data_IF_401055482801
#
_entry.id   IF_401055482801
#
_cell.length_a   1.000
_cell.length_b   1.000
_cell.length_c   1.000
_cell.angle_alpha   90.00
_cell.angle_beta   90.00
_cell.angle_gamma   90.00
#
_symmetry.space_group_name_H-M   'P 1'
#
loop_
_entity.id
_entity.type
_entity.pdbx_description
1 polymer ?
#
# COMPACT_ATOMS: atom_id res chain seq x y z
N UNK A 1 20.74 2.32 2.71
CA UNK A 1 19.96 1.56 1.17
C UNK A 1 20.63 -0.02 0.99
N UNK A 2 21.78 -0.07 1.33
CA UNK A 2 22.48 -1.82 1.08
C UNK A 2 21.95 -2.88 1.82
N UNK A 3 22.08 -2.11 3.26
CA UNK A 3 21.46 -3.02 4.41
C UNK A 3 20.20 -3.26 4.24
N UNK A 4 18.64 -2.07 3.73
CA UNK A 4 17.50 -2.31 3.77
C UNK A 4 17.25 -3.24 2.78
N UNK A 5 18.14 -3.47 1.63
CA UNK A 5 17.87 -4.10 0.32
C UNK A 5 17.85 -5.89 0.85
N UNK A 6 18.43 -5.95 2.09
CA UNK A 6 19.39 -7.16 2.32
C UNK A 6 18.20 -7.78 3.40
N UNK A 7 17.42 -6.53 4.43
CA UNK A 7 16.45 -7.23 5.61
C UNK A 7 15.17 -6.62 5.34
N UNK A 8 14.70 -6.34 4.46
CA UNK A 8 13.45 -5.50 4.35
C UNK A 8 12.79 -6.22 2.63
N UNK A 9 11.68 -5.55 2.71
CA UNK A 9 10.84 -6.03 1.15
C UNK A 9 10.10 -4.68 1.05
N UNK A 10 10.36 -4.10 -0.23
CA UNK A 10 9.80 -2.78 -0.61
C UNK A 10 8.20 -2.93 -1.09
N UNK A 11 7.61 -2.17 -0.86
CA UNK A 11 6.22 -2.01 -1.46
C UNK A 11 6.01 -0.69 -1.42
N UNK A 12 5.41 -0.64 -2.61
CA UNK A 12 4.72 1.22 -3.03
C UNK A 12 3.20 1.47 -3.27
N UNK A 13 2.77 2.04 -3.27
CA UNK A 13 1.48 2.99 -3.53
C UNK A 13 0.90 3.72 -2.28
N UNK A 14 -0.36 3.90 -2.06
CA UNK A 14 -1.00 5.36 -1.29
C UNK A 14 -0.72 5.06 0.06
N UNK A 15 -0.31 5.81 1.01
CA UNK A 15 -0.51 5.27 2.61
C UNK A 15 -1.78 5.86 3.23
N UNK A 16 -2.32 4.86 3.40
CA UNK A 16 -3.91 5.53 4.33
C UNK A 16 -3.36 5.28 5.95
N UNK A 17 -3.98 5.65 6.61
CA UNK A 17 -4.20 5.24 8.41
C UNK A 17 -5.40 4.05 7.96
N UNK A 18 -5.27 3.23 8.87
CA UNK A 18 -6.02 2.34 9.02
C UNK A 18 -7.44 2.69 9.88
N UNK A 19 -8.90 2.62 9.46
CA UNK A 19 -9.86 2.87 10.21
C UNK A 19 -10.07 2.77 11.32
N UNK A 20 -9.58 1.56 12.07
CA UNK A 20 -10.01 0.55 13.36
C UNK A 20 -8.61 -0.03 14.54
N UNK A 21 -7.24 0.34 13.13
CA UNK A 21 -5.99 0.08 14.27
C UNK A 21 -5.37 1.01 14.09
N UNK A 22 -5.18 2.14 15.18
CA UNK A 22 -4.07 2.63 14.99
C UNK A 22 -2.64 2.29 14.78
N UNK A 23 -2.54 0.70 14.99
CA UNK A 23 -0.79 0.45 14.53
C UNK A 23 -1.11 -0.37 13.52
N UNK A 24 -1.62 -0.09 12.52
CA UNK A 24 -1.76 -0.55 11.21
C UNK A 24 -1.68 0.33 9.65
N UNK A 25 -1.14 0.35 8.67
CA UNK A 25 -1.05 1.37 7.80
C UNK A 25 -1.92 0.18 6.55
N UNK A 26 -2.20 0.89 5.72
CA UNK A 26 -3.32 0.58 4.24
C UNK A 26 -2.50 1.33 3.02
N UNK A 27 -1.85 0.12 2.51
CA UNK A 27 -0.98 1.11 1.51
C UNK A 27 -1.62 0.15 0.25
N UNK A 28 -2.41 1.37 -0.62
CA UNK A 28 -3.34 1.07 -1.99
C UNK A 28 -1.97 1.21 -2.78
N UNK A 29 -2.34 0.01 -3.61
CA UNK A 29 -1.09 -0.54 -4.74
C UNK A 29 -1.52 0.55 -6.13
N UNK A 30 -2.79 0.54 -6.67
CA UNK A 30 -2.61 1.40 -7.31
C UNK A 30 -4.36 1.92 -7.22
N UNK A 31 -4.31 2.94 -6.78
CA UNK A 31 -5.50 4.32 -6.84
C UNK A 31 -5.96 4.53 -7.63
N UNK A 32 -5.74 4.23 -9.40
CA UNK A 32 -6.43 4.34 -10.46
C UNK A 32 -7.04 3.10 -11.51
N UNK A 33 -6.65 2.28 -10.69
CA UNK A 33 -7.22 0.48 -11.25
C UNK A 33 -8.64 0.90 -10.38
N UNK A 34 -9.28 0.12 -11.28
CA UNK A 34 -10.69 -0.31 -11.30
C UNK A 34 -10.51 -1.20 -9.85
N UNK A 35 -9.45 -2.34 -9.86
CA UNK A 35 -9.46 -3.22 -8.93
C UNK A 35 -8.56 -2.57 -8.16
N UNK A 36 -9.12 -2.20 -6.93
CA UNK A 36 -8.70 -1.89 -5.81
C UNK A 36 -8.16 -3.07 -4.49
N UNK A 37 -6.90 -2.79 -5.06
CA UNK A 37 -5.80 -3.86 -4.14
C UNK A 37 -5.29 -2.91 -2.67
N UNK A 38 -4.59 -3.64 -2.10
CA UNK A 38 -3.69 -3.05 -0.77
C UNK A 38 -3.28 -4.02 -0.06
N UNK A 39 -2.12 -3.23 0.18
CA UNK A 39 -1.70 -4.07 1.58
C UNK A 39 -1.68 -3.79 2.75
N UNK A 40 -1.58 -4.44 3.89
CA UNK A 40 -1.37 -3.91 5.24
C UNK A 40 -0.75 -4.49 5.99
N UNK A 41 0.20 -3.42 6.92
CA UNK A 41 1.03 -4.01 7.76
C UNK A 41 1.40 -3.17 8.72
N UNK A 42 1.92 -3.86 9.76
CA UNK A 42 2.07 -3.37 11.31
C UNK A 42 3.09 -2.32 10.96
N UNK A 43 2.80 -0.85 12.10
CA UNK A 43 3.54 0.18 11.51
C UNK A 43 4.85 -0.04 12.45
N UNK A 44 4.68 -0.97 13.22
CA UNK A 44 6.41 -1.38 13.81
C UNK A 44 7.18 -2.16 13.10
N UNK A 45 6.50 -2.78 12.08
CA UNK A 45 7.64 -3.46 11.02
C UNK A 45 7.99 -2.86 10.28
N UNK A 46 7.31 -1.61 10.21
CA UNK A 46 8.12 -0.39 8.81
C UNK A 46 9.16 0.10 9.72
N UNK A 47 10.32 0.17 8.55
CA UNK A 47 11.90 0.48 9.14
C UNK A 47 12.14 1.72 8.38
N UNK A 48 11.67 2.23 6.92
CA UNK A 48 11.98 3.53 6.52
C UNK A 48 10.76 3.82 5.35
N UNK A 49 10.48 4.74 4.94
CA UNK A 49 9.48 5.31 4.18
C UNK A 49 10.16 6.46 3.23
N UNK A 50 9.88 6.00 2.12
CA UNK A 50 10.70 6.92 0.68
C UNK A 50 8.61 7.88 0.42
N UNK A 51 9.18 9.42 0.26
CA UNK A 51 8.33 9.58 -0.67
C UNK A 51 8.61 9.92 -1.84
N UNK A 52 6.83 9.61 -3.01
CA UNK A 52 7.89 9.25 -4.03
C UNK A 52 6.70 10.15 -4.92
N UNK A 53 7.20 10.50 -6.24
CA UNK A 53 6.15 11.47 -7.21
C UNK A 53 5.02 11.11 -6.95
N UNK A 54 4.02 12.62 -6.48
CA UNK A 54 2.88 11.93 -6.21
C UNK A 54 2.06 11.84 -7.83
N UNK A 55 1.27 10.70 -7.92
CA UNK A 55 0.21 11.00 -9.20
C UNK A 55 -1.10 12.00 -8.89
N UNK A 56 -1.36 12.54 -10.32
CA UNK A 56 -2.19 13.33 -10.63
C UNK A 56 -3.23 12.56 -11.47
N UNK A 57 -4.28 13.07 -11.18
CA UNK A 57 -5.53 12.18 -11.88
C UNK A 57 -5.64 13.02 -13.11
N UNK A 58 -6.85 13.02 -13.96
CA UNK A 58 -7.13 13.45 -14.92
C UNK A 58 -8.09 14.33 -14.84
N UNK A 59 -8.69 14.55 -13.32
CA UNK A 59 -9.46 15.50 -12.64
C UNK A 59 -8.60 16.45 -12.08
N UNK A 60 -7.09 16.46 -11.89
CA UNK A 60 -6.29 17.16 -11.37
C UNK A 60 -5.91 16.81 -9.40
N UNK A 61 -6.69 15.95 -9.28
CA UNK A 61 -6.39 15.11 -7.85
C UNK A 61 -4.95 14.67 -7.68
N UNK A 62 -4.71 15.11 -6.38
CA UNK A 62 -3.04 14.64 -6.59
C UNK A 62 -3.04 13.56 -5.06
N UNK A 63 -2.64 12.51 -5.28
CA UNK A 63 -2.73 11.26 -5.02
C UNK A 63 -0.90 11.05 -4.36
N UNK A 64 -1.41 10.96 -3.09
CA UNK A 64 0.39 10.82 -2.43
C UNK A 64 0.86 9.54 -2.59
N UNK A 65 2.19 9.08 -3.04
CA UNK A 65 2.98 7.84 -3.45
C UNK A 65 3.71 7.49 -2.51
N UNK A 66 4.10 6.65 -1.51
CA UNK A 66 5.09 6.23 -1.16
C UNK A 66 5.88 4.94 -0.97
N UNK A 67 6.74 4.68 -1.05
CA UNK A 67 7.94 3.33 -1.02
C UNK A 67 7.82 2.98 0.79
N UNK A 68 7.44 1.70 1.43
CA UNK A 68 7.37 1.42 2.56
C UNK A 68 8.48 0.20 2.41
N UNK A 69 9.73 -0.04 3.49
CA UNK A 69 10.25 -0.77 3.54
C UNK A 69 9.55 -1.48 4.99
N UNK A 70 9.44 -2.96 4.63
CA UNK A 70 8.78 -3.71 5.97
C UNK A 70 10.03 -4.62 5.84
N UNK A 71 10.12 -5.00 7.28
CA UNK A 71 11.00 -6.06 8.02
C UNK A 71 10.77 -7.17 7.41
N UNK A 72 11.74 -8.36 6.64
CA UNK A 72 11.18 -9.98 6.43
C UNK A 72 11.27 -10.89 7.56
N UNK A 73 10.06 -11.78 7.52
CA UNK A 73 9.35 -12.43 7.97
C UNK A 73 8.66 -11.54 9.02
N UNK A 74 8.30 -10.12 8.85
CA UNK A 74 6.61 -9.23 8.79
C UNK A 74 5.88 -9.77 8.64
N UNK A 75 4.63 -10.28 9.19
CA UNK A 75 3.13 -10.72 8.68
C UNK A 75 2.51 -9.03 8.43
N UNK A 76 1.94 -9.15 6.81
CA UNK A 76 1.16 -7.96 6.48
C UNK A 76 -0.15 -9.06 5.26
N UNK A 77 -1.10 -8.17 5.89
CA UNK A 77 -2.41 -8.76 4.78
C UNK A 77 -2.29 -8.04 3.46
N UNK A 78 -2.73 -9.11 2.16
CA UNK A 78 -3.13 -8.38 0.97
C UNK A 78 -4.49 -9.10 0.39
N UNK A 79 -5.46 -7.87 -0.01
CA UNK A 79 -6.28 -8.18 -0.46
C UNK A 79 -6.60 -7.74 -1.81
N UNK A 80 -7.53 -8.18 -2.63
CA UNK A 80 -8.13 -7.47 -4.13
C UNK A 80 -9.34 -7.97 -3.63
N UNK A 81 -10.14 -6.44 -3.95
CA UNK A 81 -10.98 -6.38 -4.00
C UNK A 81 -12.27 -6.64 -5.22
N UNK A 82 -13.35 -6.92 -5.27
CA UNK A 82 -13.92 -7.05 -6.66
C UNK A 82 -15.64 -7.20 -6.52
N UNK A 83 -16.08 -7.20 -7.39
CA UNK A 83 -17.62 -6.59 -7.54
C UNK A 83 -18.22 -8.27 -7.11
N UNK A 84 -19.10 -8.32 -6.35
CA UNK A 84 -20.05 -9.57 -6.11
C UNK A 84 -20.86 -9.72 -7.31
N UNK A 85 -21.04 -10.10 -8.28
CA UNK A 85 -22.36 -10.17 -9.14
C UNK A 85 -22.01 -11.70 -10.01
N UNK A 86 -23.68 -11.96 -10.52
CA UNK A 86 -23.67 -13.05 -11.17
C UNK A 86 -23.11 -13.11 -12.43
N UNK A 87 -22.36 -14.09 -13.07
CA UNK A 87 -21.26 -14.40 -13.79
C UNK A 87 -22.34 -14.79 -15.61
N UNK A 88 -23.26 -14.86 -15.51
CA UNK A 88 -24.39 -15.21 -16.33
C UNK A 88 -25.28 -13.60 -16.60
N UNK A 89 -24.65 -12.74 -17.75
CA UNK A 89 -25.43 -12.11 -18.50
C UNK A 89 -26.85 -12.65 -19.53
#
# INVERSE_FOLDING_TARGET
>A
MKLLKETHISFTGSPRKHPYDPDRVILITDPYSKITSYYEFKTADISYVEEMVNLVDMEGETVPMARIWVKKKSIGARASLFIVDDTTA
#
